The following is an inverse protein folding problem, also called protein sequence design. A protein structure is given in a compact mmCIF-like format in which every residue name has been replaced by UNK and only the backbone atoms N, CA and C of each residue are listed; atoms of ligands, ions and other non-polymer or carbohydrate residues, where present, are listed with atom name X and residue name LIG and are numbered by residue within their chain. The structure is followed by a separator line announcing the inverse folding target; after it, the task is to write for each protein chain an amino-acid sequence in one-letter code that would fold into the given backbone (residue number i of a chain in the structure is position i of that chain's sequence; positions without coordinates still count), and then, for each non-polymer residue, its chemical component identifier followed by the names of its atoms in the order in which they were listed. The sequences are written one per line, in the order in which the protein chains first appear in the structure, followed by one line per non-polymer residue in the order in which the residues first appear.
data_IF_875223795791
#
_entry.id   IF_875223795791
#
_cell.length_a   1.000
_cell.length_b   1.000
_cell.length_c   1.000
_cell.angle_alpha   90.00
_cell.angle_beta   90.00
_cell.angle_gamma   90.00
#
_symmetry.space_group_name_H-M   'P 1'
#
loop_
_entity.id
_entity.type
_entity.pdbx_description
1 polymer ?
#
# COMPACT_ATOMS: atom_id res chain seq x y z
N UNK A 1 30.39 10.19 -10.75
CA UNK A 1 28.98 11.33 -10.42
C UNK A 1 27.87 10.13 -10.45
N UNK A 2 27.91 9.53 -9.11
CA UNK A 2 27.11 9.29 -8.47
C UNK A 2 25.13 9.37 -8.45
N UNK A 3 24.78 8.53 -9.18
CA UNK A 3 23.51 9.21 -9.65
C UNK A 3 22.06 8.47 -8.41
N UNK A 4 22.13 9.73 -7.66
CA UNK A 4 20.70 9.41 -7.31
C UNK A 4 20.03 9.17 -7.63
N UNK A 5 19.39 7.60 -7.40
CA UNK A 5 17.58 7.64 -7.91
C UNK A 5 16.79 7.56 -6.92
N UNK A 6 16.05 9.05 -7.25
CA UNK A 6 15.12 9.43 -6.63
C UNK A 6 14.13 8.73 -5.95
N UNK A 7 13.62 8.27 -5.27
CA UNK A 7 12.28 7.44 -4.43
C UNK A 7 12.07 6.22 -4.70
N UNK A 8 12.84 5.48 -5.27
CA UNK A 8 12.57 4.15 -5.75
C UNK A 8 12.38 3.16 -3.81
N UNK A 9 11.77 2.85 -3.61
CA UNK A 9 11.95 2.23 -1.97
C UNK A 9 10.98 0.90 -2.45
N UNK A 10 11.21 -0.43 -1.40
CA UNK A 10 10.19 -1.37 -1.48
C UNK A 10 10.02 -1.64 0.01
N UNK A 11 8.53 -1.77 -0.46
CA UNK A 11 7.59 -2.08 0.95
C UNK A 11 7.65 -3.80 0.92
N UNK A 12 7.92 -4.67 2.05
CA UNK A 12 7.99 -6.26 1.91
C UNK A 12 7.30 -6.58 3.81
N UNK A 13 6.86 -7.37 3.74
CA UNK A 13 6.31 -8.34 4.38
C UNK A 13 7.25 -9.54 5.00
N UNK A 14 7.98 -9.76 5.03
CA UNK A 14 8.53 -10.73 4.50
C UNK A 14 10.29 -10.84 5.79
N UNK A 15 9.42 -10.84 7.41
CA UNK A 15 10.86 -10.47 8.26
C UNK A 15 11.96 -11.39 8.03
N UNK A 16 11.75 -12.90 7.50
CA UNK A 16 12.98 -13.88 7.37
C UNK A 16 13.56 -12.95 6.54
N UNK A 17 13.42 -11.65 5.50
CA UNK A 17 14.30 -11.50 4.39
C UNK A 17 15.19 -10.42 4.93
N UNK A 18 14.63 -9.85 6.39
CA UNK A 18 15.63 -8.94 6.82
C UNK A 18 17.33 -9.30 6.64
N UNK A 19 17.65 -10.56 7.69
CA UNK A 19 18.93 -11.10 7.33
C UNK A 19 19.42 -10.41 6.01
N UNK A 20 19.06 -10.94 5.33
CA UNK A 20 19.15 -10.74 3.00
C UNK A 20 19.76 -9.00 3.60
N UNK A 21 18.35 -8.52 3.54
CA UNK A 21 18.79 -7.15 3.57
C UNK A 21 20.08 -6.36 4.16
N UNK A 22 20.20 -6.72 5.41
CA UNK A 22 21.56 -6.40 6.22
C UNK A 22 22.76 -6.45 5.51
N UNK A 23 22.87 -7.46 5.06
CA UNK A 23 23.98 -8.43 3.93
C UNK A 23 24.32 -7.34 3.00
N UNK A 24 23.06 -6.96 2.55
CA UNK A 24 23.29 -6.46 0.94
C UNK A 24 23.78 -4.67 1.11
N UNK A 25 23.27 -4.49 2.70
CA UNK A 25 23.43 -2.88 2.85
C UNK A 25 24.85 -3.41 3.18
N UNK A 26 25.27 -4.00 4.07
CA UNK A 26 26.72 -3.81 4.44
C UNK A 26 27.52 -4.11 3.10
N UNK A 27 27.70 -5.06 2.27
CA UNK A 27 28.18 -5.10 0.90
C UNK A 27 28.26 -3.83 0.01
N UNK A 28 27.36 -2.77 0.92
CA UNK A 28 26.99 -2.01 -0.69
C UNK A 28 25.83 -1.89 -2.19
N UNK A 29 25.46 -3.19 -1.58
CA UNK A 29 24.95 -3.41 -2.64
C UNK A 29 22.95 -3.73 -2.86
N UNK A 30 23.02 -2.95 -1.78
CA UNK A 30 21.27 -2.03 -1.61
C UNK A 30 21.12 -1.60 -2.34
N UNK A 31 20.38 -1.28 -3.55
CA UNK A 31 20.03 -0.33 -4.42
C UNK A 31 18.99 0.86 -3.82
N UNK A 32 17.95 0.07 -2.80
CA UNK A 32 16.80 1.26 -2.61
C UNK A 32 15.99 0.82 -1.46
N UNK A 33 15.57 1.80 -0.77
CA UNK A 33 15.08 1.94 0.50
C UNK A 33 14.44 0.62 0.95
N UNK A 34 14.47 -0.17 2.16
CA UNK A 34 13.73 -1.13 2.51
C UNK A 34 12.56 -0.84 3.22
N UNK A 35 11.24 -0.84 3.14
CA UNK A 35 10.49 -0.45 4.52
C UNK A 35 10.01 -2.15 4.34
N UNK A 36 10.44 -2.26 6.13
CA UNK A 36 10.01 -3.90 6.59
C UNK A 36 9.04 -4.06 7.61
N UNK A 37 7.80 -4.60 7.13
CA UNK A 37 6.34 -4.64 7.51
C UNK A 37 6.18 -5.60 7.94
N UNK A 38 7.00 -6.68 9.40
CA UNK A 38 6.30 -7.85 9.86
C UNK A 38 5.22 -8.17 10.20
N UNK A 39 4.52 -9.66 9.96
CA UNK A 39 3.31 -9.54 10.56
C UNK A 39 2.81 -9.30 11.48
N UNK A 40 2.05 -9.31 12.21
CA UNK A 40 1.45 -8.97 13.84
C UNK A 40 2.07 -10.47 14.52
N UNK A 41 1.80 -11.59 13.94
CA UNK A 41 2.52 -12.78 14.48
C UNK A 41 3.89 -12.58 14.45
N UNK A 42 4.35 -12.00 13.46
CA UNK A 42 5.91 -12.39 13.77
C UNK A 42 6.90 -11.04 15.32
N UNK A 43 5.52 -10.53 15.62
CA UNK A 43 6.33 -9.54 16.89
C UNK A 43 5.45 -10.07 18.04
N UNK A 44 4.53 -10.83 17.87
CA UNK A 44 3.26 -10.97 19.16
C UNK A 44 4.40 -11.14 20.13
N UNK A 45 5.09 -11.55 21.81
CA UNK A 45 5.57 -12.70 22.45
C UNK A 45 4.78 -14.03 22.99
N UNK A 46 3.39 -13.45 22.51
CA UNK A 46 3.12 -14.77 23.03
C UNK A 46 2.29 -15.70 21.49
N UNK A 47 3.06 -15.33 20.34
CA UNK A 47 2.55 -16.11 19.21
C UNK A 47 4.37 -17.03 18.78
N UNK A 48 3.56 -18.38 19.05
CA UNK A 48 4.67 -19.66 18.57
C UNK A 48 5.78 -19.35 17.54
N UNK A 49 5.20 -18.38 16.54
CA UNK A 49 5.93 -18.10 15.39
C UNK A 49 6.85 -16.65 15.53
N UNK A 50 6.51 -16.01 16.98
CA UNK A 50 7.39 -14.70 17.32
C UNK A 50 8.64 -14.82 16.67
N UNK A 51 9.12 -13.55 15.94
CA UNK A 51 10.99 -13.25 15.69
C UNK A 51 11.36 -12.39 16.28
N UNK A 52 12.47 -12.47 16.45
CA UNK A 52 13.13 -10.95 17.12
C UNK A 52 14.05 -10.15 15.91
N UNK A 53 12.66 -9.59 15.97
CA UNK A 53 13.29 -8.19 14.80
C UNK A 53 13.90 -6.93 15.32
N UNK A 54 14.21 -7.19 16.35
CA UNK A 54 15.01 -6.07 16.73
C UNK A 54 14.37 -4.91 17.07
N UNK A 55 13.42 -4.79 16.89
CA UNK A 55 12.66 -3.70 17.75
C UNK A 55 12.08 -2.36 16.79
N UNK A 56 11.31 -1.52 16.37
CA UNK A 56 11.50 -0.56 15.60
C UNK A 56 12.54 0.45 15.21
N UNK A 57 13.09 0.34 14.38
CA UNK A 57 14.19 0.96 14.10
C UNK A 57 14.37 2.16 12.98
N UNK A 58 15.20 2.61 12.30
CA UNK A 58 15.82 3.09 11.14
C UNK A 58 16.90 3.17 10.89
N UNK A 59 17.78 2.54 10.37
CA UNK A 59 18.92 2.25 9.98
C UNK A 59 19.72 2.16 8.53
N UNK A 60 20.08 3.75 8.02
CA UNK A 60 20.22 3.87 6.51
C UNK A 60 19.17 3.95 5.62
N UNK A 61 19.62 2.64 4.81
CA UNK A 61 17.93 1.89 3.62
C UNK A 61 17.58 1.11 4.39
N UNK A 62 17.36 0.53 5.45
CA UNK A 62 16.36 -0.32 6.35
C UNK A 62 15.52 0.11 7.38
N UNK A 63 14.28 0.44 7.27
CA UNK A 63 13.28 1.05 8.19
C UNK A 63 12.49 -0.18 8.62
N UNK A 64 12.37 -0.49 9.69
CA UNK A 64 11.14 -1.59 10.77
C UNK A 64 10.67 -0.69 11.68
N UNK A 65 9.31 -0.15 11.22
CA UNK A 65 8.49 0.76 12.05
C UNK A 65 6.84 0.78 12.28
N UNK A 66 6.97 -0.52 11.50
CA UNK A 66 5.80 -0.83 11.05
C UNK A 66 5.22 -2.17 11.35
N UNK A 67 3.80 -2.72 11.71
CA UNK A 67 3.22 -3.55 11.36
C UNK A 67 2.13 -4.18 10.50
N UNK A 68 2.46 -5.23 9.74
CA UNK A 68 1.21 -5.75 9.28
C UNK A 68 0.44 -6.62 9.54
N UNK A 69 -1.06 -5.31 9.85
CA UNK A 69 -2.06 -6.52 10.05
C UNK A 69 -3.51 -6.53 8.50
N UNK A 70 -4.20 -7.79 8.38
CA UNK A 70 -5.33 -7.68 7.63
C UNK A 70 -6.66 -7.78 8.61
N UNK A 71 -7.33 -6.57 7.66
CA UNK A 71 -8.81 -6.27 8.45
C UNK A 71 -9.98 -7.87 7.30
N UNK A 72 -9.64 -7.57 6.09
CA UNK A 72 -10.03 -8.43 5.17
C UNK A 72 -9.02 -8.95 4.41
N UNK A 73 -9.68 -9.92 3.50
CA UNK A 73 -9.30 -10.56 1.70
C UNK A 73 -9.23 -9.52 0.68
N UNK A 74 -9.43 -10.39 -0.42
CA UNK A 74 -9.26 -9.39 -1.63
C UNK A 74 -10.66 -9.26 -2.55
N UNK A 75 -11.37 -8.59 -3.55
CA UNK A 75 -12.18 -8.55 -4.08
C UNK A 75 -12.31 -9.66 -5.28
N UNK A 76 -11.05 -9.65 -5.66
CA UNK A 76 -10.64 -11.04 -6.56
C UNK A 76 -11.22 -12.71 -6.31
N UNK A 77 -10.75 -12.56 -5.00
CA UNK A 77 -10.93 -13.83 -4.32
C UNK A 77 -12.48 -14.16 -3.65
N UNK A 78 -13.36 -12.90 -3.20
CA UNK A 78 -14.38 -12.40 -3.22
C UNK A 78 -14.53 -12.46 -1.52
N UNK A 79 -13.14 -12.16 -0.72
CA UNK A 79 -12.70 -12.27 0.39
C UNK A 79 -12.72 -10.73 1.45
N UNK A 80 -12.98 -9.67 0.32
CA UNK A 80 -12.68 -8.84 1.01
C UNK A 80 -14.04 -8.25 1.61
N UNK A 81 -13.84 -7.56 2.60
CA UNK A 81 -15.24 -7.37 3.54
C UNK A 81 -16.50 -6.57 2.94
N UNK A 82 -17.65 -7.19 2.71
CA UNK A 82 -18.63 -6.24 1.98
C UNK A 82 -20.01 -5.77 2.95
N UNK A 83 -20.81 -5.03 2.64
CA UNK A 83 -21.96 -4.67 3.66
C UNK A 83 -22.78 -5.35 2.88
N UNK A 84 -23.02 -5.63 1.26
CA UNK A 84 -23.53 -6.66 0.63
C UNK A 84 -23.32 -7.73 -0.40
N UNK A 85 -23.93 -8.94 -0.36
CA UNK A 85 -23.28 -9.59 -0.92
C UNK A 85 -22.52 -9.29 -2.45
N UNK A 86 -21.69 -10.00 -2.86
CA UNK A 86 -20.91 -10.34 -3.98
C UNK A 86 -21.96 -10.33 -5.00
N UNK A 87 -21.87 -10.06 -6.40
CA UNK A 87 -22.51 -9.77 -7.33
C UNK A 87 -23.10 -11.83 -7.74
N UNK A 88 -24.39 -11.84 -7.87
CA UNK A 88 -24.97 -13.50 -8.13
C UNK A 88 -24.21 -14.38 -7.06
N UNK A 89 -23.93 -13.80 -6.00
CA UNK A 89 -23.30 -14.76 -4.73
C UNK A 89 -24.52 -13.87 -3.09
N UNK A 90 -24.04 -15.47 -2.29
CA UNK A 90 -24.92 -14.66 -0.98
C UNK A 90 -23.20 -14.57 -0.16
N UNK A 91 -22.42 -14.57 -0.52
CA UNK A 91 -20.91 -14.32 0.02
C UNK A 91 -21.00 -12.62 0.13
N UNK A 92 -20.22 -12.81 1.70
CA UNK A 92 -20.15 -11.22 1.76
C UNK A 92 -18.52 -10.35 2.41
N UNK A 93 -17.81 -11.68 1.75
CA UNK A 93 -16.29 -11.67 2.13
C UNK A 93 -16.44 -12.47 3.48
N UNK A 94 -14.84 -11.67 3.79
CA UNK A 94 -14.59 -11.92 5.53
C UNK A 94 -14.04 -11.06 6.61
N UNK A 95 -14.15 -10.62 7.65
CA UNK A 95 -13.26 -10.31 8.47
C UNK A 95 -12.12 -11.19 9.15
N UNK A 96 -11.01 -10.87 9.03
CA UNK A 96 -9.94 -11.58 9.35
C UNK A 96 -10.12 -12.05 10.79
N UNK A 97 -10.54 -10.76 11.69
CA UNK A 97 -10.05 -10.28 12.81
C UNK A 97 -11.31 -9.76 13.14
N UNK A 98 -12.06 -10.19 14.88
CA UNK A 98 -13.07 -9.41 15.33
C UNK A 98 -12.32 -8.37 15.56
N UNK A 99 -13.41 -7.30 15.88
CA UNK A 99 -13.21 -5.63 16.68
C UNK A 99 -12.18 -6.17 18.14
N UNK A 100 -12.20 -6.98 18.69
CA UNK A 100 -11.99 -7.12 19.68
C UNK A 100 -10.15 -7.87 19.77
N UNK A 101 -10.19 -8.45 18.32
CA UNK A 101 -9.05 -9.10 18.36
C UNK A 101 -8.10 -8.22 17.54
N UNK A 102 -9.05 -7.39 16.85
CA UNK A 102 -8.19 -5.82 16.30
C UNK A 102 -7.57 -5.27 17.39
N UNK A 103 -8.39 -5.21 18.71
CA UNK A 103 -7.96 -3.95 19.47
C UNK A 103 -6.48 -4.29 20.60
N UNK A 104 -6.22 -5.93 20.57
CA UNK A 104 -6.25 -6.52 21.11
C UNK A 104 -4.29 -6.56 20.38
N UNK A 105 -4.46 -6.83 19.19
CA UNK A 105 -2.93 -6.95 18.47
C UNK A 105 -2.43 -5.63 18.30
N UNK A 106 -3.23 -4.60 17.87
CA UNK A 106 -3.45 -3.24 18.04
C UNK A 106 -2.27 -2.42 19.23
N UNK A 107 -2.83 -3.03 19.96
CA UNK A 107 -2.50 -2.69 21.65
C UNK A 107 -1.59 -3.26 21.81
N UNK A 108 -0.94 -4.39 21.15
CA UNK A 108 0.23 -5.37 21.27
C UNK A 108 1.63 -4.59 20.42
N UNK A 109 1.36 -4.33 19.01
CA UNK A 109 1.86 -3.40 18.15
C UNK A 109 2.99 -2.06 19.12
N UNK A 110 1.56 -1.67 19.57
CA UNK A 110 2.00 -0.12 20.10
C UNK A 110 2.46 0.05 21.52
N UNK A 111 2.47 -0.95 22.10
CA UNK A 111 2.99 -1.17 23.41
C UNK A 111 4.51 -1.85 22.92
N UNK A 112 5.14 -2.20 21.88
CA UNK A 112 6.17 -2.61 21.18
C UNK A 112 6.64 -1.73 20.45
N UNK A 113 6.39 -0.32 20.83
CA UNK A 113 6.67 0.65 19.64
C UNK A 113 6.44 1.19 18.61
N UNK A 114 5.72 -0.03 17.95
CA UNK A 114 5.28 -0.07 16.58
C UNK A 114 4.21 0.85 16.18
N UNK A 115 4.39 1.18 14.92
CA UNK A 115 2.48 1.62 13.71
C UNK A 115 2.40 0.78 13.52
N UNK A 116 0.57 0.38 13.23
CA UNK A 116 0.59 -0.53 12.50
C UNK A 116 -0.16 0.16 10.91
N UNK A 117 0.06 -0.71 10.47
CA UNK A 117 -0.42 -0.88 8.81
C UNK A 117 -1.41 -2.24 8.64
N UNK A 118 -2.48 -1.43 8.37
CA UNK A 118 -3.77 -2.49 8.19
C UNK A 118 -4.38 -3.00 6.77
N UNK A 119 -4.00 -3.87 5.98
CA UNK A 119 -5.08 -3.65 4.71
C UNK A 119 -6.41 -3.98 5.15
N UNK A 120 -7.40 -3.42 4.16
CA UNK A 120 -8.45 -3.08 4.41
C UNK A 120 -9.04 -2.93 2.70
N UNK A 121 -9.50 -3.60 2.19
CA UNK A 121 -9.97 -3.24 0.64
C UNK A 121 -11.71 -3.43 0.87
N UNK A 122 -12.11 -3.72 1.44
CA UNK A 122 -13.61 -3.31 1.69
C UNK A 122 -14.55 -2.52 2.25
N UNK A 123 -15.03 -1.35 2.37
CA UNK A 123 -15.48 -0.51 2.88
C UNK A 123 -15.99 -0.70 4.19
N UNK A 124 -16.43 -2.09 4.44
CA UNK A 124 -17.03 -2.39 5.57
C UNK A 124 -16.17 -2.89 6.64
N UNK A 125 -15.45 -3.47 5.98
CA UNK A 125 -13.40 -4.08 7.08
C UNK A 125 -13.09 -2.82 7.74
N UNK A 126 -13.26 -1.47 6.52
CA UNK A 126 -12.66 -0.22 6.98
C UNK A 126 -13.32 0.19 7.68
N UNK A 127 -15.00 0.20 8.16
CA UNK A 127 -16.05 0.81 9.04
C UNK A 127 -16.17 2.04 8.18
N UNK A 128 -16.21 2.26 6.85
CA UNK A 128 -16.56 3.09 5.92
C UNK A 128 -17.47 2.78 5.23
N UNK A 129 -18.33 2.00 5.08
CA UNK A 129 -19.49 1.30 4.22
C UNK A 129 -20.73 2.36 3.92
N UNK A 130 -20.86 3.39 5.37
CA UNK A 130 -21.48 4.44 4.84
C UNK A 130 -21.29 5.52 4.29
N UNK A 131 -20.31 5.35 3.31
CA UNK A 131 -19.90 6.93 2.68
C UNK A 131 -19.07 6.16 1.50
N UNK A 132 -18.17 4.81 1.54
CA UNK A 132 -17.26 4.35 0.47
C UNK A 132 -18.28 2.91 0.17
N UNK A 133 -17.72 2.65 -0.95
CA UNK A 133 -17.57 1.06 -1.32
C UNK A 133 -18.90 0.94 -2.15
N UNK A 134 -19.85 1.61 -2.83
CA UNK A 134 -20.62 1.80 -3.73
C UNK A 134 -21.15 3.07 -4.63
N UNK A 135 -21.49 3.65 -6.05
CA UNK A 135 -21.95 3.77 -6.75
C UNK A 135 -23.07 4.09 -7.07
N UNK A 136 -23.58 4.68 -6.18
CA UNK A 136 -24.79 5.55 -5.82
C UNK A 136 -24.95 6.67 -5.05
N UNK A 137 -26.11 7.16 -5.38
CA UNK A 137 -26.53 8.78 -4.72
C UNK A 137 -26.78 8.93 -3.00
N UNK A 138 -25.65 9.56 -2.36
CA UNK A 138 -24.94 9.63 -0.97
C UNK A 138 -23.49 8.90 -0.50
N UNK A 139 -22.66 8.51 -1.33
CA UNK A 139 -21.64 7.91 -1.29
C UNK A 139 -20.76 8.72 -2.05
N UNK A 140 -19.34 8.54 -1.90
CA UNK A 140 -18.41 9.45 -2.45
C UNK A 140 -18.34 8.95 -3.55
N UNK A 141 -18.03 9.76 -4.51
CA UNK A 141 -17.77 9.76 -6.02
C UNK A 141 -16.21 9.27 -6.20
N UNK A 142 -15.56 8.77 -6.12
CA UNK A 142 -14.25 8.26 -6.42
C UNK A 142 -14.18 6.87 -7.12
N UNK A 143 -14.35 6.97 -8.54
CA UNK A 143 -14.00 6.26 -9.63
C UNK A 143 -13.60 6.75 -11.07
N UNK A 144 -12.80 5.82 -11.37
CA UNK A 144 -12.15 6.10 -12.61
C UNK A 144 -13.33 5.57 -13.72
N UNK A 145 -13.73 6.27 -15.16
CA UNK A 145 -14.24 6.12 -16.23
C UNK A 145 -12.96 5.71 -17.23
N UNK A 146 -13.01 4.12 -18.19
CA UNK A 146 -12.20 3.57 -18.81
C UNK A 146 -13.01 3.23 -20.07
N UNK A 147 -11.85 3.22 -20.89
CA UNK A 147 -12.88 2.97 -22.50
C UNK A 147 -13.21 1.64 -22.91
N UNK A 148 -12.85 0.82 -21.94
CA UNK A 148 -13.06 -0.65 -22.48
C UNK A 148 -13.58 -1.62 -21.15
N UNK A 149 -14.48 -2.41 -21.60
CA UNK A 149 -14.96 -3.45 -20.17
C UNK A 149 -13.76 -4.55 -19.91
N UNK A 150 -12.85 -3.95 -18.75
CA UNK A 150 -12.18 -4.83 -18.15
C UNK A 150 -12.38 -6.21 -18.12
N UNK A 151 -13.20 -6.50 -18.01
CA UNK A 151 -13.73 -7.82 -17.63
C UNK A 151 -14.03 -8.99 -18.87
N UNK A 152 -14.33 -7.83 -20.47
CA UNK A 152 -14.51 -8.59 -21.18
C UNK A 152 -13.40 -8.71 -22.54
N UNK A 153 -12.79 -7.77 -22.42
CA UNK A 153 -11.41 -7.32 -23.25
C UNK A 153 -10.29 -7.95 -22.90
N UNK A 154 -9.47 -8.55 -24.16
CA UNK A 154 -8.11 -9.20 -24.43
C UNK A 154 -6.58 -7.77 -22.94
N UNK A 155 -5.97 -8.44 -22.11
CA UNK A 155 -5.55 -7.56 -20.94
C UNK A 155 -4.62 -6.66 -22.31
N UNK A 156 -4.16 -6.82 -23.39
CA UNK A 156 -3.48 -5.73 -24.21
C UNK A 156 -4.29 -4.99 -24.40
N UNK A 157 -5.08 -4.55 -24.06
CA UNK A 157 -6.15 -3.31 -24.49
C UNK A 157 -6.16 -2.48 -23.19
N UNK A 158 -5.86 -3.02 -21.84
CA UNK A 158 -5.75 -2.70 -20.62
C UNK A 158 -4.34 -1.73 -20.53
N UNK A 159 -3.47 -2.12 -21.69
CA UNK A 159 -1.93 -1.55 -21.13
C UNK A 159 -2.48 -0.19 -22.46
N UNK A 160 -3.02 0.00 -23.04
CA UNK A 160 -3.26 1.12 -23.74
C UNK A 160 -3.14 2.52 -22.88
N UNK A 161 -2.22 3.86 -23.59
CA UNK A 161 -1.92 4.94 -22.59
C UNK A 161 -3.56 6.05 -23.16
N UNK A 162 -4.28 5.52 -23.53
CA UNK A 162 -5.68 6.46 -23.47
C UNK A 162 -6.47 5.20 -22.92
N UNK A 163 -6.45 4.25 -21.87
CA UNK A 163 -7.76 3.36 -21.13
C UNK A 163 -8.48 4.13 -20.52
N UNK A 164 -7.68 4.97 -19.71
CA UNK A 164 -8.53 6.46 -19.18
C UNK A 164 -9.00 7.42 -19.57
N UNK A 165 -10.66 7.29 -19.35
CA UNK A 165 -11.24 8.47 -20.04
C UNK A 165 -11.51 9.67 -19.23
N UNK A 166 -11.75 9.70 -17.83
CA UNK A 166 -12.68 10.51 -16.90
C UNK A 166 -11.88 10.10 -15.67
N UNK A 167 -11.61 10.59 -14.56
CA UNK A 167 -11.19 10.68 -12.99
C UNK A 167 -11.93 11.04 -11.93
N UNK A 168 -12.82 10.65 -11.51
CA UNK A 168 -13.18 11.63 -10.32
C UNK A 168 -12.75 11.22 -9.13
N UNK A 169 -12.36 11.99 -8.08
CA UNK A 169 -11.94 12.50 -6.63
C UNK A 169 -13.00 12.87 -5.95
N UNK A 170 -13.74 12.41 -5.16
CA UNK A 170 -14.49 12.87 -4.06
C UNK A 170 -15.90 14.22 -5.03
N UNK A 171 -16.44 13.38 -6.22
CA UNK A 171 -17.16 13.85 -7.37
C UNK A 171 -16.87 15.43 -7.73
N UNK A 172 -15.32 15.39 -8.15
CA UNK A 172 -14.80 17.01 -8.46
C UNK A 172 -13.83 15.41 -9.91
N UNK A 173 -13.93 16.27 -10.73
CA UNK A 173 -13.65 15.71 -11.94
C UNK A 173 -11.90 16.45 -11.86
N UNK A 174 -11.07 15.47 -12.02
CA UNK A 174 -9.69 15.85 -11.81
C UNK A 174 -8.83 15.52 -13.05
N UNK A 175 -9.34 14.40 -14.27
CA UNK A 175 -8.75 14.36 -15.45
C UNK A 175 -10.01 13.97 -16.39
N UNK A 176 -10.10 14.28 -17.19
CA UNK A 176 -11.42 14.44 -18.84
C UNK A 176 -9.80 14.18 -19.96
N UNK A 177 -9.69 13.14 -20.71
CA UNK A 177 -9.33 12.67 -22.03
C UNK A 177 -9.54 13.40 -23.55
N UNK A 178 -10.64 14.27 -22.88
CA UNK A 178 -11.13 15.08 -24.36
C UNK A 178 -10.77 16.49 -24.01
N UNK A 179 -10.95 17.02 -22.72
CA UNK A 179 -9.81 18.39 -22.75
C UNK A 179 -8.15 18.23 -21.96
N UNK A 180 -8.03 17.29 -21.37
CA UNK A 180 -6.71 17.18 -21.36
C UNK A 180 -5.78 16.63 -22.05
N UNK A 181 -4.47 17.93 -22.74
CA UNK A 181 -3.81 17.42 -23.85
C UNK A 181 -2.96 16.12 -23.10
N UNK A 182 -3.07 15.09 -24.18
CA UNK A 182 -1.97 13.98 -24.00
C UNK A 182 -0.66 14.60 -24.13
N UNK A 183 -0.46 14.76 -23.07
CA UNK A 183 1.32 14.74 -22.82
C UNK A 183 1.82 13.95 -22.98
N UNK A 184 3.02 13.32 -23.93
CA UNK A 184 3.58 11.96 -23.81
C UNK A 184 4.40 11.84 -22.48
N UNK A 185 3.38 10.39 -22.57
CA UNK A 185 4.25 9.93 -21.13
C UNK A 185 5.93 10.10 -21.23
N UNK A 186 6.65 10.81 -21.22
CA UNK A 186 8.42 11.34 -20.68
C UNK A 186 8.14 10.95 -19.53
N UNK A 187 8.49 9.70 -19.02
CA UNK A 187 8.98 9.54 -17.86
C UNK A 187 10.60 10.41 -17.79
N UNK A 188 10.53 11.10 -17.23
CA UNK A 188 11.08 12.36 -16.94
C UNK A 188 11.43 11.91 -15.00
N UNK A 189 12.50 11.87 -14.91
CA UNK A 189 12.85 11.55 -13.05
C UNK A 189 11.85 12.38 -12.31
N UNK A 190 11.12 11.75 -11.81
CA UNK A 190 9.77 12.65 -10.85
C UNK A 190 10.25 14.39 -10.69
N UNK A 191 9.91 15.27 -11.21
CA UNK A 191 10.06 16.36 -10.74
C UNK A 191 8.97 17.12 -9.81
N UNK A 192 8.76 16.16 -8.92
CA UNK A 192 7.79 16.31 -7.68
C UNK A 192 9.19 16.67 -6.52
N UNK A 193 8.59 17.25 -5.54
CA UNK A 193 9.82 17.77 -4.58
C UNK A 193 9.14 16.75 -3.71
N UNK A 194 10.27 15.82 -3.34
CA UNK A 194 9.96 14.70 -2.46
C UNK A 194 9.61 15.76 -1.22
N UNK A 195 8.47 15.04 -0.46
CA UNK A 195 8.21 15.71 1.15
C UNK A 195 9.42 15.68 2.11
N UNK A 196 10.75 15.87 1.83
CA UNK A 196 11.73 15.90 2.54
C UNK A 196 12.73 17.18 2.02
N UNK A 197 12.60 17.69 0.90
CA UNK A 197 13.31 18.88 0.48
C UNK A 197 14.51 18.25 -0.84
N UNK A 198 15.00 19.25 -1.81
CA UNK A 198 16.29 18.89 -2.33
C UNK A 198 17.54 18.66 -1.62
N UNK A 199 17.49 17.13 -1.97
CA UNK A 199 18.85 16.59 -1.86
C UNK A 199 19.48 16.32 -0.34
N UNK A 200 19.27 15.35 -0.07
CA UNK A 200 20.33 14.52 1.29
C UNK A 200 21.58 14.42 1.03
N UNK A 201 22.44 15.26 0.85
CA UNK A 201 23.73 15.00 1.30
C UNK A 201 24.34 13.54 2.01
N UNK A 202 24.83 12.72 1.55
CA UNK A 202 25.37 11.59 2.30
C UNK A 202 26.46 11.89 3.63
N UNK A 203 26.02 11.91 5.30
CA UNK A 203 27.29 12.47 6.04
C UNK A 203 28.41 11.91 5.86
N UNK A 204 28.86 11.27 5.06
CA UNK A 204 29.85 10.82 4.47
C UNK A 204 31.05 12.27 3.79
N UNK A 205 30.11 13.40 3.30
CA UNK A 205 30.25 14.23 2.43
C UNK A 205 30.80 15.75 3.59
N UNK A 206 30.46 15.22 4.19
CA UNK A 206 31.36 16.43 5.61
C UNK A 206 33.05 16.44 5.87
N UNK A 207 33.35 17.05 4.63
CA UNK A 207 35.26 17.54 5.80
C UNK A 207 34.99 18.55 5.34
#
# INVERSE_FOLDING_TARGET
MVSCIPHLGVQTNDAHCLPLYHALQASNQLPLRVYMTPDHNEIDPHHHGCLDVGGPFQHDLITVDRVKLFADGSLGAETAALRQPYRDSTNQGILVHTNDDMVAKIRIAHEAGYRVEIHAIGAYAAKEESRLGDITPGFQADFVVIQYDPMAEESTKLLASDIVQRVFVQGIERFNSTTTPKSPLTVQASGLPGKNGKIRICRCCRV
#
